data_IF_223378796473
#
_entry.id   IF_223378796473
#
_cell.length_a   1.000
_cell.length_b   1.000
_cell.length_c   1.000
_cell.angle_alpha   90.00
_cell.angle_beta   90.00
_cell.angle_gamma   90.00
#
_symmetry.space_group_name_H-M   'P 1'
#
loop_
_entity.id
_entity.type
_entity.pdbx_description
1 polymer ?
#
# COMPACT_ATOMS: atom_id res chain seq x y z
N UNK A 1 -41.76 -22.99 -23.89
CA UNK A 1 -42.04 -21.86 -23.21
C UNK A 1 -41.67 -21.30 -22.16
N UNK A 2 -42.31 -21.87 -21.38
CA UNK A 2 -41.86 -22.15 -19.71
C UNK A 2 -40.33 -21.59 -19.23
N UNK A 3 -39.59 -22.45 -19.73
CA UNK A 3 -37.97 -22.62 -18.94
C UNK A 3 -36.95 -21.39 -19.56
N UNK A 4 -37.30 -20.93 -20.49
CA UNK A 4 -36.61 -19.86 -20.94
C UNK A 4 -36.86 -18.56 -20.20
N UNK A 5 -38.37 -18.48 -20.09
CA UNK A 5 -38.47 -17.09 -19.06
C UNK A 5 -38.50 -17.25 -17.99
N UNK A 6 -38.05 -18.07 -16.95
CA UNK A 6 -37.52 -18.63 -16.03
C UNK A 6 -35.94 -18.29 -15.74
N UNK A 7 -35.18 -18.30 -17.06
CA UNK A 7 -33.54 -18.68 -17.00
C UNK A 7 -33.18 -16.89 -16.91
N UNK A 8 -34.21 -15.84 -18.41
CA UNK A 8 -34.12 -14.94 -18.12
C UNK A 8 -34.55 -14.21 -17.24
N UNK A 9 -35.61 -14.63 -16.18
CA UNK A 9 -35.60 -13.96 -14.73
C UNK A 9 -34.17 -14.14 -13.95
N UNK A 10 -34.00 -14.92 -14.04
CA UNK A 10 -32.71 -15.77 -13.09
C UNK A 10 -31.11 -15.02 -13.91
N UNK A 11 -31.18 -15.17 -14.83
CA UNK A 11 -30.15 -14.29 -15.30
C UNK A 11 -30.33 -12.68 -14.97
N UNK A 12 -31.83 -11.86 -15.10
CA UNK A 12 -32.06 -11.02 -14.49
C UNK A 12 -31.30 -10.58 -13.45
N UNK A 13 -32.19 -11.04 -12.20
CA UNK A 13 -32.29 -11.12 -11.05
C UNK A 13 -30.27 -11.31 -10.68
N UNK A 14 -29.79 -12.42 -10.70
CA UNK A 14 -28.37 -12.54 -11.13
C UNK A 14 -27.49 -11.35 -11.39
N UNK A 15 -28.09 -10.55 -12.47
CA UNK A 15 -27.17 -9.22 -12.98
C UNK A 15 -27.04 -8.02 -11.97
N UNK A 16 -28.84 -8.22 -11.52
CA UNK A 16 -29.17 -6.86 -10.34
C UNK A 16 -28.49 -7.20 -8.96
N UNK A 17 -28.03 -8.65 -8.75
CA UNK A 17 -27.48 -9.00 -7.73
C UNK A 17 -25.99 -8.33 -7.80
N UNK A 18 -24.77 -8.50 -8.51
CA UNK A 18 -23.81 -8.49 -8.83
C UNK A 18 -23.57 -7.00 -9.37
N UNK A 19 -24.77 -6.14 -9.90
CA UNK A 19 -24.66 -4.89 -10.05
C UNK A 19 -25.01 -3.82 -8.20
N UNK A 20 -25.62 -4.86 -7.67
CA UNK A 20 -25.92 -4.17 -6.55
C UNK A 20 -24.42 -4.67 -5.21
N UNK A 21 -24.06 -5.49 -5.62
CA UNK A 21 -22.67 -5.52 -4.75
C UNK A 21 -21.44 -4.76 -5.27
N UNK A 22 -21.43 -4.47 -6.34
CA UNK A 22 -20.94 -3.71 -7.24
C UNK A 22 -20.37 -2.45 -6.39
N UNK A 23 -21.98 -1.83 -6.71
CA UNK A 23 -22.18 -0.26 -6.00
C UNK A 23 -22.30 -0.43 -4.47
N UNK A 24 -22.55 -1.21 -3.82
CA UNK A 24 -22.18 -1.56 -2.57
C UNK A 24 -20.52 -1.45 -2.08
N UNK A 25 -19.76 -2.06 -2.56
CA UNK A 25 -18.25 -2.68 -2.35
C UNK A 25 -17.81 -1.52 -2.92
N UNK A 26 -18.06 -0.50 -3.93
CA UNK A 26 -16.95 0.03 -4.66
C UNK A 26 -17.39 2.26 -4.33
N UNK A 27 -18.71 1.71 -3.74
CA UNK A 27 -19.03 2.87 -3.70
C UNK A 27 -19.70 3.45 -2.07
N UNK A 28 -20.65 2.47 -1.45
CA UNK A 28 -21.61 3.13 -0.78
C UNK A 28 -20.69 2.88 0.79
N UNK A 29 -20.09 1.66 0.81
CA UNK A 29 -19.10 0.93 1.94
C UNK A 29 -18.26 2.19 2.05
N UNK A 30 -17.12 2.81 0.64
CA UNK A 30 -16.19 3.62 1.17
C UNK A 30 -16.74 4.86 1.53
N UNK A 31 -17.91 5.36 1.23
CA UNK A 31 -18.66 6.78 1.62
C UNK A 31 -18.94 6.48 3.26
N UNK A 32 -19.46 5.58 3.55
CA UNK A 32 -20.11 5.50 4.87
C UNK A 32 -18.53 5.33 5.70
N UNK A 33 -17.55 4.66 4.87
CA UNK A 33 -16.86 4.69 5.91
C UNK A 33 -15.57 5.99 6.26
N UNK A 34 -15.37 6.61 4.93
CA UNK A 34 -14.89 7.86 5.17
C UNK A 34 -15.74 8.97 5.92
N UNK A 35 -16.96 9.00 5.84
CA UNK A 35 -18.11 9.41 7.00
C UNK A 35 -17.79 9.74 8.00
N UNK A 36 -17.13 8.17 8.29
CA UNK A 36 -17.60 7.38 10.02
C UNK A 36 -15.95 7.91 10.79
N UNK A 37 -14.94 8.12 10.10
CA UNK A 37 -13.52 8.38 10.25
C UNK A 37 -13.68 10.12 10.03
N UNK A 38 -14.23 10.92 8.98
CA UNK A 38 -14.11 12.39 9.75
C UNK A 38 -15.24 12.63 10.90
N UNK A 39 -15.83 12.11 11.02
CA UNK A 39 -16.61 12.31 12.27
C UNK A 39 -15.93 11.86 13.43
N UNK A 40 -15.04 11.18 13.52
CA UNK A 40 -14.70 10.85 14.81
C UNK A 40 -13.50 11.55 14.75
N UNK A 41 -13.11 12.70 13.72
CA UNK A 41 -12.07 13.71 14.00
C UNK A 41 -10.88 13.21 13.82
N UNK A 42 -9.83 13.48 12.74
CA UNK A 42 -8.39 13.38 12.45
C UNK A 42 -7.91 14.48 13.88
N UNK A 43 -6.63 14.12 14.99
CA UNK A 43 -6.50 15.20 15.16
C UNK A 43 -4.74 14.77 14.19
N UNK A 44 -4.31 15.77 13.57
CA UNK A 44 -3.24 15.39 12.02
C UNK A 44 -2.06 15.80 12.95
N UNK A 45 -1.28 14.74 13.50
CA UNK A 45 -0.02 14.73 13.91
C UNK A 45 1.11 14.00 12.95
N UNK A 46 2.18 15.01 11.85
CA UNK A 46 2.56 13.80 10.89
C UNK A 46 3.43 12.73 11.28
N UNK A 47 3.27 11.86 9.90
CA UNK A 47 3.97 10.93 9.83
C UNK A 47 2.69 9.86 9.73
N UNK A 48 1.32 9.67 8.88
CA UNK A 48 0.20 9.03 9.03
C UNK A 48 -0.40 9.24 7.34
N UNK A 49 -0.31 8.14 6.45
CA UNK A 49 -0.64 8.87 4.99
C UNK A 49 -2.51 8.73 5.33
N UNK A 50 -2.90 9.21 4.46
CA UNK A 50 -4.72 9.44 4.06
C UNK A 50 -4.87 8.83 2.82
N UNK A 51 -5.91 8.25 2.34
CA UNK A 51 -7.23 8.17 1.03
C UNK A 51 -6.82 9.46 0.44
N UNK A 52 -7.43 9.36 -0.81
CA UNK A 52 -8.20 10.69 -0.94
C UNK A 52 -9.22 11.16 -0.30
N UNK A 53 -10.01 10.44 0.04
CA UNK A 53 -11.37 10.55 0.85
C UNK A 53 -10.68 10.77 2.32
N UNK A 54 -9.67 11.23 2.63
CA UNK A 54 -8.95 11.59 3.98
C UNK A 54 -9.14 10.35 5.16
N UNK A 55 -9.54 9.11 4.51
CA UNK A 55 -9.87 7.83 5.49
C UNK A 55 -8.14 8.04 5.97
N UNK A 56 -7.64 7.41 7.17
CA UNK A 56 -6.50 7.09 7.74
C UNK A 56 -6.06 5.56 6.68
N UNK A 57 -4.90 6.46 6.32
CA UNK A 57 -3.80 4.73 5.83
C UNK A 57 -2.58 3.96 6.51
N UNK A 58 -1.57 3.99 5.65
CA UNK A 58 -0.52 3.53 6.22
C UNK A 58 -0.14 4.15 6.95
N UNK A 59 0.91 3.91 8.34
CA UNK A 59 1.55 4.72 8.71
C UNK A 59 3.20 4.71 8.31
N UNK A 60 3.84 6.14 8.21
CA UNK A 60 5.43 5.92 7.52
C UNK A 60 5.98 5.13 9.17
N UNK A 61 6.58 4.51 8.66
CA UNK A 61 7.59 3.39 9.39
C UNK A 61 8.75 3.35 8.80
N UNK A 62 9.20 3.84 7.94
CA UNK A 62 10.65 3.63 7.45
C UNK A 62 11.05 5.61 6.89
N UNK A 63 12.39 5.71 6.98
CA UNK A 63 12.35 7.24 6.31
C UNK A 63 13.84 6.81 5.35
N UNK A 64 14.04 7.27 4.45
CA UNK A 64 15.38 7.62 3.83
C UNK A 64 16.43 8.80 3.91
N UNK A 65 17.46 9.18 3.94
CA UNK A 65 18.16 9.86 3.31
C UNK A 65 19.17 9.83 2.39
N UNK A 66 18.80 10.19 0.79
CA UNK A 66 19.95 9.98 -0.37
C UNK A 66 18.76 11.14 -1.33
N UNK A 67 19.67 10.92 -2.85
CA UNK A 67 19.03 11.20 -3.92
C UNK A 67 18.22 10.13 -4.21
N UNK A 68 17.50 10.60 -5.31
CA UNK A 68 16.17 9.39 -6.08
C UNK A 68 17.07 8.26 -6.59
N UNK A 69 18.39 8.74 -7.38
CA UNK A 69 19.29 7.96 -8.00
C UNK A 69 20.11 6.83 -6.33
N UNK A 70 20.11 7.46 -5.29
CA UNK A 70 20.81 7.11 -4.29
C UNK A 70 19.45 5.49 -3.91
N UNK A 71 18.11 6.47 -3.56
CA UNK A 71 17.30 5.56 -3.42
C UNK A 71 17.02 3.85 -4.19
N UNK A 72 16.72 4.52 -5.52
CA UNK A 72 16.77 3.15 -6.37
C UNK A 72 17.65 2.52 -6.81
N UNK A 73 18.91 2.96 -6.73
CA UNK A 73 20.30 2.08 -6.73
C UNK A 73 20.35 1.16 -5.06
N UNK A 74 19.86 1.56 -4.11
CA UNK A 74 19.74 0.79 -3.48
C UNK A 74 18.76 -0.49 -2.90
N UNK A 75 17.30 -0.37 -3.87
CA UNK A 75 16.61 -0.68 -3.48
C UNK A 75 16.74 -2.11 -4.96
N UNK A 76 16.99 -1.71 -6.06
CA UNK A 76 17.91 -2.83 -6.82
C UNK A 76 18.96 -3.44 -6.56
N UNK A 77 20.06 -3.11 -6.09
CA UNK A 77 20.95 -3.64 -5.10
C UNK A 77 20.58 -4.79 -3.98
N UNK A 78 19.33 -4.42 -3.64
CA UNK A 78 18.49 -5.10 -2.48
C UNK A 78 17.66 -6.18 -2.90
N UNK A 79 17.18 -6.34 -4.56
CA UNK A 79 16.74 -7.41 -5.31
C UNK A 79 15.16 -6.34 -5.33
N UNK A 80 14.94 -5.96 -5.16
CA UNK A 80 13.46 -4.37 -5.05
C UNK A 80 13.19 -3.87 -6.78
N UNK A 81 12.28 -4.16 -6.83
CA UNK A 81 11.37 -3.66 -8.46
C UNK A 81 10.81 -2.28 -8.14
N UNK A 82 10.75 -1.60 -8.82
CA UNK A 82 10.23 -0.27 -8.93
C UNK A 82 8.63 -0.84 -9.28
N UNK A 83 7.70 -0.16 -8.50
CA UNK A 83 6.64 -0.89 -8.83
C UNK A 83 5.95 0.82 -9.68
N UNK A 84 6.10 0.43 -11.13
CA UNK A 84 5.52 1.83 -12.23
C UNK A 84 3.65 1.14 -12.71
N UNK A 85 3.11 2.71 -12.57
CA UNK A 85 2.12 3.14 -12.94
C UNK A 85 1.21 2.24 -14.07
N UNK A 86 0.07 1.42 -13.75
CA UNK A 86 -0.75 0.83 -14.54
C UNK A 86 -0.63 1.21 -16.29
N UNK A 87 -0.02 0.57 -16.93
CA UNK A 87 0.02 0.53 -18.12
C UNK A 87 -2.06 0.68 -18.82
N UNK A 88 -2.37 1.18 -19.78
CA UNK A 88 -3.65 0.70 -20.51
C UNK A 88 -3.86 -0.79 -20.62
N UNK A 89 -2.93 -1.59 -21.04
CA UNK A 89 -2.77 -2.51 -21.61
C UNK A 89 -2.70 -3.70 -20.15
N UNK A 90 -2.41 -3.16 -19.33
CA UNK A 90 -1.90 -4.15 -17.57
C UNK A 90 -3.75 -3.84 -17.22
N UNK A 91 -4.12 -2.64 -17.64
CA UNK A 91 -6.00 -2.43 -16.89
C UNK A 91 -6.62 -3.43 -18.13
N UNK A 92 -6.40 -3.83 -19.00
CA UNK A 92 -7.48 -4.61 -19.77
C UNK A 92 -6.97 -6.23 -19.44
N UNK A 93 -5.68 -6.31 -19.51
CA UNK A 93 -4.74 -7.80 -18.71
C UNK A 93 -5.50 -8.36 -17.06
N UNK A 94 -5.81 -6.87 -16.55
CA UNK A 94 -6.34 -7.76 -14.84
C UNK A 94 -8.13 -7.93 -15.23
N UNK A 95 -8.35 -7.12 -16.31
CA UNK A 95 -9.92 -7.88 -16.70
C UNK A 95 -9.88 -9.02 -16.79
N UNK A 96 -9.47 -9.38 -18.14
CA UNK A 96 -8.74 -10.87 -18.61
C UNK A 96 -8.53 -11.82 -17.41
N UNK A 97 -7.37 -11.66 -16.32
CA UNK A 97 -6.95 -12.04 -15.49
C UNK A 97 -8.04 -12.92 -14.07
N UNK A 98 -8.29 -11.96 -13.71
CA UNK A 98 -9.40 -12.27 -12.64
C UNK A 98 -10.82 -13.22 -13.15
N UNK A 99 -11.06 -12.92 -14.63
CA UNK A 99 -12.19 -14.14 -15.25
C UNK A 99 -11.22 -15.53 -15.41
N UNK A 100 -9.94 -15.52 -15.58
CA UNK A 100 -9.14 -16.63 -15.91
C UNK A 100 -8.43 -17.43 -15.13
N UNK A 101 -8.52 -17.34 -13.61
CA UNK A 101 -7.61 -17.98 -13.05
C UNK A 101 -6.27 -17.80 -13.24
N UNK A 102 -5.40 -16.72 -13.47
CA UNK A 102 -4.23 -16.72 -14.09
C UNK A 102 -3.29 -16.38 -12.97
N UNK A 103 -1.87 -16.41 -12.60
CA UNK A 103 -1.55 -15.79 -11.59
C UNK A 103 -0.63 -14.30 -12.13
N UNK A 104 -1.26 -13.17 -11.96
CA UNK A 104 -0.33 -12.33 -12.21
C UNK A 104 -0.02 -11.06 -11.55
N UNK A 105 0.88 -10.15 -11.67
CA UNK A 105 1.93 -9.86 -10.36
C UNK A 105 1.35 -8.39 -10.06
N UNK A 106 0.70 -7.61 -11.04
CA UNK A 106 0.92 -5.94 -10.89
C UNK A 106 -0.78 -5.77 -11.00
N UNK A 107 -0.97 -5.54 -9.61
CA UNK A 107 -2.23 -5.04 -8.96
C UNK A 107 -1.93 -3.45 -8.46
N UNK A 108 -2.79 -2.54 -9.48
CA UNK A 108 -2.37 -1.33 -8.96
C UNK A 108 -2.38 -0.72 -7.11
N UNK A 109 -1.49 -0.72 -6.69
CA UNK A 109 -1.16 0.53 -5.39
C UNK A 109 -2.07 0.93 -4.87
N UNK A 110 -3.08 1.00 -4.03
CA UNK A 110 -3.93 2.24 -3.63
C UNK A 110 -3.08 3.22 -3.47
N UNK A 111 -3.67 4.62 -3.87
CA UNK A 111 -3.12 5.92 -3.61
C UNK A 111 -3.42 6.08 -2.56
N UNK A 112 -1.97 6.27 -1.58
CA UNK A 112 -2.04 7.22 -0.42
C UNK A 112 -1.72 8.73 -0.24
N UNK A 113 -1.69 9.51 0.13
CA UNK A 113 -1.80 10.75 0.26
C UNK A 113 -1.02 11.12 1.44
N UNK A 114 0.86 11.52 1.35
CA UNK A 114 1.19 12.50 2.46
C UNK A 114 1.35 13.37 2.64
N UNK A 115 0.82 14.56 3.59
CA UNK A 115 0.77 15.74 3.43
C UNK A 115 -0.06 16.18 2.29
N UNK A 116 -0.98 15.37 1.88
CA UNK A 116 -1.92 16.31 0.59
C UNK A 116 -0.92 15.53 -0.92
N UNK A 117 0.21 15.37 -0.63
CA UNK A 117 0.97 14.56 -2.04
C UNK A 117 1.09 12.97 -2.26
N UNK A 118 0.91 12.28 -3.28
CA UNK A 118 0.93 11.22 -3.91
C UNK A 118 2.15 10.55 -3.71
N UNK A 119 2.28 9.49 -3.66
CA UNK A 119 3.56 9.11 -3.85
C UNK A 119 4.91 9.40 -4.96
N UNK A 120 5.98 9.46 -4.65
CA UNK A 120 7.04 9.83 -5.42
C UNK A 120 7.62 8.49 -5.86
N UNK A 121 7.99 7.57 -5.49
CA UNK A 121 8.49 6.63 -5.99
C UNK A 121 7.22 5.11 -5.40
N UNK A 122 7.42 4.17 -5.51
CA UNK A 122 6.96 2.59 -4.95
C UNK A 122 8.14 1.33 -5.55
N UNK A 123 8.06 0.73 -4.31
CA UNK A 123 9.19 -0.52 -4.96
C UNK A 123 8.58 -1.70 -4.06
N UNK A 124 8.65 -2.68 -5.07
CA UNK A 124 7.78 -4.33 -4.97
C UNK A 124 9.29 -5.39 -4.83
N UNK A 125 8.79 -6.23 -3.56
CA UNK A 125 9.74 -7.53 -3.60
C UNK A 125 9.43 -8.74 -3.51
N UNK A 126 9.00 -9.69 -4.93
CA UNK A 126 7.73 -10.94 -4.69
C UNK A 126 8.71 -12.12 -3.21
N UNK A 127 7.69 -12.53 -2.82
CA UNK A 127 8.06 -13.71 -1.88
C UNK A 127 7.78 -15.09 -2.56
N UNK A 128 8.71 -15.86 -3.23
CA UNK A 128 8.57 -16.96 -3.60
C UNK A 128 7.69 -16.85 -5.17
N UNK A 129 7.20 -17.74 -5.21
CA UNK A 129 6.06 -18.15 -6.77
C UNK A 129 5.10 -17.64 -6.65
N UNK A 130 4.51 -16.99 -6.02
CA UNK A 130 2.84 -16.84 -5.47
C UNK A 130 3.20 -14.92 -5.85
N UNK A 131 2.15 -14.89 -7.21
CA UNK A 131 2.22 -13.30 -7.23
C UNK A 131 0.88 -12.58 -6.27
N UNK A 132 0.45 -13.48 -5.03
CA UNK A 132 -0.31 -12.40 -3.91
C UNK A 132 0.86 -12.30 -2.62
N UNK A 133 1.81 -12.68 -2.58
CA UNK A 133 2.60 -11.71 -1.54
C UNK A 133 3.88 -11.18 -1.89
N UNK A 134 3.67 -10.36 -1.50
CA UNK A 134 5.12 -9.21 -1.96
C UNK A 134 5.41 -8.30 -0.50
N UNK A 135 6.68 -8.14 -0.75
CA UNK A 135 6.87 -6.82 0.23
C UNK A 135 6.43 -5.47 -0.37
N UNK A 136 6.27 -4.55 0.04
CA UNK A 136 6.09 -3.45 -0.87
C UNK A 136 6.47 -1.81 0.27
N UNK A 137 6.85 -1.11 -0.68
CA UNK A 137 7.14 0.30 0.32
C UNK A 137 6.47 1.50 -0.75
N UNK A 138 6.08 2.02 -0.44
CA UNK A 138 5.79 3.56 -0.56
C UNK A 138 6.38 4.59 -0.56
N UNK A 139 6.95 5.66 -1.12
CA UNK A 139 7.91 6.83 -0.25
C UNK A 139 7.86 8.40 -1.58
N UNK A 140 7.60 8.96 -0.48
CA UNK A 140 7.59 10.83 -0.60
C UNK A 140 8.66 11.41 -0.13
N UNK A 141 8.92 11.88 -1.15
CA UNK A 141 10.19 12.84 -1.18
C UNK A 141 9.72 14.43 -0.41
N UNK A 142 10.40 14.47 0.58
CA UNK A 142 9.90 15.56 1.33
C UNK A 142 11.34 16.56 1.35
N UNK A 143 10.92 17.69 1.08
CA UNK A 143 11.91 18.95 1.48
C UNK A 143 12.86 19.44 2.61
N UNK A 144 12.22 18.38 3.68
CA UNK A 144 13.59 18.48 4.59
C UNK A 144 14.61 18.25 4.50
N UNK A 145 15.85 18.66 4.36
CA UNK A 145 17.32 18.60 4.24
C UNK A 145 17.32 17.18 5.26
N UNK A 146 18.14 16.54 5.19
CA UNK A 146 18.82 15.20 5.83
C UNK A 146 19.68 16.19 6.27
N UNK A 147 20.32 15.40 7.48
CA UNK A 147 21.51 16.05 8.31
C UNK A 147 22.37 16.52 7.40
N UNK A 148 22.44 15.94 6.21
CA UNK A 148 24.05 16.38 5.30
C UNK A 148 23.61 17.16 3.93
N UNK A 149 22.56 17.36 4.08
CA UNK A 149 21.58 18.42 3.03
C UNK A 149 21.42 17.47 2.04
N UNK A 150 21.24 16.60 1.73
CA UNK A 150 20.55 15.39 0.56
C UNK A 150 19.08 15.37 1.21
N UNK A 151 17.89 15.12 0.27
CA UNK A 151 16.90 15.14 0.32
C UNK A 151 16.24 14.22 1.26
N UNK A 152 15.16 13.94 2.08
CA UNK A 152 14.54 12.88 2.73
C UNK A 152 13.10 12.41 2.21
N UNK A 153 12.97 10.80 2.00
CA UNK A 153 12.18 10.53 1.78
C UNK A 153 11.32 9.83 3.03
N UNK A 154 9.99 9.99 3.28
CA UNK A 154 9.29 9.09 3.92
C UNK A 154 8.40 8.04 3.33
N UNK A 155 8.69 7.03 4.23
CA UNK A 155 8.03 5.70 3.38
C UNK A 155 6.78 4.95 4.75
N UNK A 156 6.05 4.20 3.96
CA UNK A 156 5.09 3.45 4.36
C UNK A 156 5.34 1.82 3.77
N UNK A 157 5.78 0.73 4.29
CA UNK A 157 6.18 -0.38 4.28
C UNK A 157 5.00 -1.05 4.86
N UNK A 158 4.92 -1.93 3.82
CA UNK A 158 3.69 -3.03 4.03
C UNK A 158 3.85 -4.52 3.45
N UNK A 159 3.65 -5.77 4.32
CA UNK A 159 3.67 -6.81 3.65
C UNK A 159 2.19 -6.74 3.21
N UNK A 160 2.10 -7.36 1.68
CA UNK A 160 0.91 -7.68 1.18
C UNK A 160 0.71 -9.41 1.72
N UNK A 161 -0.09 -9.86 1.60
CA UNK A 161 -0.02 -11.47 2.48
C UNK A 161 -1.26 -12.34 2.09
N UNK A 162 -2.26 -11.80 0.43
CA UNK A 162 -2.69 -12.20 -0.24
C UNK A 162 -3.71 -11.49 -0.68
N UNK A 163 -4.41 -11.46 -1.56
CA UNK A 163 -5.46 -11.52 -2.29
C UNK A 163 -6.96 -11.75 -1.39
N UNK A 164 -8.10 -10.61 -1.49
CA UNK A 164 -9.11 -11.05 -0.11
C UNK A 164 -10.64 -10.31 -0.51
N UNK A 165 -11.59 -10.71 0.36
CA UNK A 165 -12.48 -9.42 -0.02
C UNK A 165 -11.73 -8.95 1.89
N UNK A 166 -12.67 -7.47 1.36
CA UNK A 166 -12.02 -6.55 2.38
C UNK A 166 -13.32 -7.00 3.29
N UNK A 167 -12.97 -6.68 4.57
CA UNK A 167 -14.32 -7.12 5.80
C UNK A 167 -15.22 -5.98 5.41
N UNK A 168 -14.70 -4.91 5.54
CA UNK A 168 -15.18 -3.45 6.14
C UNK A 168 -16.03 -2.67 4.31
N UNK A 169 -15.59 -3.13 3.45
CA UNK A 169 -15.93 -3.15 1.93
C UNK A 169 -16.53 -3.78 1.14
N UNK A 170 -16.20 -4.93 1.75
CA UNK A 170 -16.35 -6.19 0.75
C UNK A 170 -15.88 -6.00 -0.86
N UNK A 171 -14.65 -5.14 -0.90
CA UNK A 171 -14.17 -5.45 -1.95
C UNK A 171 -13.51 -6.52 -2.19
N UNK A 172 -12.59 -6.75 -3.58
CA UNK A 172 -11.33 -8.00 -3.84
C UNK A 172 -10.66 -6.48 -3.13
N UNK A 173 -9.83 -6.78 -2.61
CA UNK A 173 -8.50 -6.08 -2.28
C UNK A 173 -7.21 -7.07 -1.80
N UNK A 174 -6.05 -6.40 -2.06
CA UNK A 174 -4.81 -6.67 -1.29
C UNK A 174 -4.87 -6.69 0.31
N UNK A 175 -4.49 -7.42 0.96
CA UNK A 175 -4.40 -7.79 2.84
C UNK A 175 -3.25 -7.26 2.98
N UNK A 176 -3.00 -6.61 3.57
CA UNK A 176 -1.74 -6.65 4.64
C UNK A 176 -1.18 -7.21 5.02
N UNK A 177 -0.38 -7.88 6.16
CA UNK A 177 -0.01 -8.34 7.33
C UNK A 177 0.01 -7.06 8.37
N UNK A 178 -0.80 -7.93 9.26
CA UNK A 178 -0.72 -6.47 10.93
C UNK A 178 0.38 -6.25 11.32
N UNK A 179 2.09 -6.70 11.38
CA UNK A 179 3.17 -6.70 11.36
C UNK A 179 3.76 -5.58 10.62
N UNK A 180 3.74 -4.44 10.91
CA UNK A 180 4.29 -2.90 10.08
C UNK A 180 5.37 -3.18 10.42
N UNK A 181 6.05 -3.36 11.70
CA UNK A 181 7.10 -3.38 12.15
C UNK A 181 8.42 -4.36 11.72
N UNK A 182 8.03 -5.76 11.72
CA UNK A 182 8.55 -6.59 10.95
C UNK A 182 8.70 -6.33 9.05
N UNK A 183 7.93 -5.83 8.78
CA UNK A 183 8.00 -5.18 7.53
C UNK A 183 9.44 -3.97 7.01
N UNK A 184 8.94 -3.08 8.38
CA UNK A 184 9.97 -2.34 8.19
C UNK A 184 11.63 -2.53 8.34
N UNK A 185 11.63 -3.71 9.72
CA UNK A 185 12.89 -3.79 9.98
C UNK A 185 13.48 -5.09 8.75
N UNK A 186 12.63 -5.57 7.92
CA UNK A 186 12.87 -6.49 6.52
C UNK A 186 13.34 -5.56 5.67
N UNK A 187 12.77 -4.36 5.23
CA UNK A 187 13.50 -3.56 4.23
C UNK A 187 14.37 -2.97 5.21
N UNK A 188 14.97 -2.62 6.12
CA UNK A 188 16.30 -2.25 6.12
C UNK A 188 17.14 -2.96 6.32
N UNK A 189 16.84 -4.47 6.96
CA UNK A 189 17.96 -5.47 7.05
C UNK A 189 17.86 -5.87 5.18
N UNK A 190 16.94 -6.04 4.24
CA UNK A 190 17.41 -5.93 3.09
C UNK A 190 18.78 -4.77 2.44
N UNK A 191 18.24 -3.45 2.58
CA UNK A 191 19.04 -2.23 2.25
C UNK A 191 20.20 -2.47 2.99
N UNK A 192 20.70 -2.95 4.47
CA UNK A 192 21.65 -3.12 4.97
C UNK A 192 22.37 -4.10 4.11
N UNK A 193 22.07 -5.49 3.91
CA UNK A 193 22.59 -6.92 3.57
C UNK A 193 23.03 -6.00 2.17
N UNK A 194 22.30 -5.66 1.28
CA UNK A 194 23.21 -4.96 -0.06
C UNK A 194 24.18 -3.67 0.35
N UNK A 195 24.41 -3.68 1.19
CA UNK A 195 25.44 -2.53 2.02
C UNK A 195 25.27 -1.35 1.64
N UNK A 196 24.20 -0.75 0.81
CA UNK A 196 23.57 0.21 0.89
C UNK A 196 23.05 1.48 1.94
N UNK A 197 23.59 1.04 2.94
CA UNK A 197 23.24 1.60 4.55
C UNK A 197 24.35 2.22 5.09
N UNK A 198 24.42 3.59 5.33
CA UNK A 198 25.58 4.02 6.08
C UNK A 198 25.24 4.34 7.31
N UNK A 199 24.24 4.28 8.19
CA UNK A 199 23.67 5.19 9.20
C UNK A 199 21.96 4.44 8.92
N UNK A 200 21.69 3.77 10.31
CA UNK A 200 20.42 4.02 10.90
C UNK A 200 19.68 4.40 12.25
N UNK A 201 19.12 5.41 12.30
CA UNK A 201 18.27 6.06 13.71
C UNK A 201 17.14 5.87 12.96
N UNK A 202 16.78 5.66 14.90
CA UNK A 202 14.93 5.53 15.04
C UNK A 202 14.81 7.01 15.51
N UNK A 203 13.33 7.69 14.89
CA UNK A 203 12.87 8.68 15.42
C UNK A 203 11.14 8.27 15.91
N UNK A 204 10.62 9.32 16.79
CA UNK A 204 9.39 9.00 17.16
C UNK A 204 8.79 9.09 15.80
N UNK A 205 7.75 8.06 15.75
CA UNK A 205 6.71 7.66 14.40
C UNK A 205 4.99 8.15 15.12
N UNK A 206 4.58 7.86 14.44
CA UNK A 206 2.53 8.18 14.95
C UNK A 206 2.42 7.32 16.53
N UNK A 207 3.68 6.66 17.19
CA UNK A 207 3.57 6.29 18.57
C UNK A 207 2.82 5.01 18.87
N UNK A 208 2.77 4.35 19.94
CA UNK A 208 2.13 2.43 19.72
C UNK A 208 0.68 2.43 19.57
N UNK A 209 1.04 1.63 19.38
CA UNK A 209 -0.20 1.27 17.86
C UNK A 209 -0.70 -0.32 18.30
N UNK A 210 -1.48 -0.69 19.11
CA UNK A 210 -1.96 -1.83 19.07
C UNK A 210 -2.85 -2.63 18.59
N UNK A 211 -4.11 -1.73 17.97
CA UNK A 211 -5.31 -2.21 16.77
C UNK A 211 -5.61 -0.87 16.14
N UNK A 212 -4.45 -0.72 14.98
CA UNK A 212 -4.42 0.57 13.54
C UNK A 212 -5.40 -0.07 13.01
N UNK A 213 -6.05 1.04 12.00
CA UNK A 213 -6.68 -0.11 10.66
C UNK A 213 -6.21 0.67 9.78
N UNK A 214 -5.76 0.08 8.56
CA UNK A 214 -5.39 1.60 7.55
C UNK A 214 -6.49 1.64 6.29
N UNK A 215 -6.22 2.51 5.04
CA UNK A 215 -7.45 2.73 4.29
C UNK A 215 -8.36 1.83 3.35
N UNK A 216 -8.09 0.81 3.93
CA UNK A 216 -8.47 -0.49 3.04
C UNK A 216 -9.18 -1.44 4.16
N UNK A 217 -9.20 -1.22 5.32
CA UNK A 217 -9.99 -1.67 6.50
C UNK A 217 -8.82 -3.05 7.27
N UNK A 218 -7.59 -2.90 6.90
CA UNK A 218 -6.63 -3.98 7.58
C UNK A 218 -6.41 -3.01 8.82
N UNK A 219 -6.20 -4.41 9.99
CA UNK A 219 -5.78 -4.36 10.92
C UNK A 219 -4.01 -4.04 10.96
N UNK A 220 -3.83 -2.84 11.88
CA UNK A 220 -2.18 -3.14 11.57
C UNK A 220 -1.65 -2.93 13.23
N UNK A 221 -0.61 -3.91 13.79
CA UNK A 221 0.06 -2.83 14.84
C UNK A 221 1.99 -2.45 14.65
N UNK A 222 1.96 -1.16 15.46
CA UNK A 222 3.77 -0.71 15.46
C UNK A 222 3.87 -0.40 16.91
N UNK A 223 5.58 -0.10 17.09
CA UNK A 223 5.98 0.39 18.44
C UNK A 223 6.13 2.13 18.22
N UNK A 224 4.83 2.35 17.01
CA UNK A 224 4.97 3.86 16.60
C UNK A 224 6.59 4.57 16.22
N UNK A 225 7.24 3.85 15.71
CA UNK A 225 8.53 4.41 15.54
C UNK A 225 8.75 4.30 14.26
N UNK A 226 9.72 5.10 13.22
CA UNK A 226 10.19 5.52 11.89
C UNK A 226 12.06 4.95 12.14
N UNK A 227 12.51 4.03 11.82
CA UNK A 227 13.74 3.99 11.36
C UNK A 227 14.28 4.57 9.62
N UNK A 228 14.87 5.77 10.53
CA UNK A 228 15.46 6.74 9.36
C UNK A 228 17.01 6.31 8.84
N UNK A 229 17.50 5.84 7.41
CA UNK A 229 18.45 5.37 7.03
C UNK A 229 19.26 6.04 6.43
N UNK A 230 20.16 6.38 6.60
CA UNK A 230 20.96 6.85 5.68
C UNK A 230 21.88 5.98 4.49
N UNK A 231 21.03 6.89 3.31
CA UNK A 231 21.72 5.64 2.07
C UNK A 231 23.29 6.04 1.95
N UNK A 232 24.17 5.02 1.41
CA UNK A 232 25.37 4.98 0.35
C UNK A 232 25.23 5.83 -0.55
N UNK A 233 25.59 7.07 -1.23
CA UNK A 233 25.71 7.78 -2.77
C UNK A 233 25.86 6.62 -3.34
N UNK A 234 25.19 6.65 -4.46
CA UNK A 234 26.12 6.08 -5.86
C UNK A 234 26.95 7.05 -6.63
N UNK A 235 28.02 6.65 -7.11
CA UNK A 235 28.64 7.28 -7.80
C UNK A 235 28.51 7.35 -9.50
#
# INVERSE_FOLDING_TARGET
MLRGKLHRQATLWFIALCVSYLALAYFAAPEFWSLRFLRDGPRPETLLTTTEQGIPGDPINVGLVGTEQDVTAAFVAAGWDRADKLSVRSAVEIGESVLLDRPYVDAPVSTLLFNGRRQDLAFEKPVGDSPDTRHHVRLWLTFTPGRDGRPTWYGAASFDRGVGVSHDTGAITHHIAPDIDAERDSLIGDLTSAGRIVEVKTIPGIGLTKAGRNGEGDPYFTDGKVLMAVLVPDK
#
